data_IF_946124047637
#
_entry.id   IF_946124047637
#
_cell.length_a   1.000
_cell.length_b   1.000
_cell.length_c   1.000
_cell.angle_alpha   90.00
_cell.angle_beta   90.00
_cell.angle_gamma   90.00
#
_symmetry.space_group_name_H-M   'P 1'
#
loop_
_entity.id
_entity.type
_entity.pdbx_description
1 polymer ?
#
# COMPACT_ATOMS: atom_id res chain seq x y z
N UNK A 1 -13.64 -7.50 -19.04
CA UNK A 1 -13.85 -6.60 -17.76
C UNK A 1 -14.09 -7.13 -16.39
N UNK A 2 -13.35 -7.76 -15.10
CA UNK A 2 -13.57 -8.22 -14.33
C UNK A 2 -14.83 -7.48 -13.76
N UNK A 3 -15.61 -6.57 -13.68
CA UNK A 3 -16.12 -5.87 -13.42
C UNK A 3 -17.71 -6.37 -13.62
N UNK A 4 -18.10 -7.08 -14.79
CA UNK A 4 -19.38 -7.76 -15.05
C UNK A 4 -19.47 -9.51 -14.37
N UNK A 5 -20.54 -8.77 -13.11
CA UNK A 5 -20.57 -10.22 -12.46
C UNK A 5 -22.13 -11.06 -13.37
N UNK A 6 -21.71 -10.87 -14.66
CA UNK A 6 -22.86 -11.97 -15.50
C UNK A 6 -22.49 -13.65 -15.47
N UNK A 7 -23.30 -13.76 -15.53
CA UNK A 7 -23.39 -15.64 -15.38
C UNK A 7 -22.43 -16.16 -16.62
N UNK A 8 -22.60 -15.31 -18.13
CA UNK A 8 -21.86 -15.86 -19.23
C UNK A 8 -20.19 -15.53 -19.26
N UNK A 9 -19.79 -14.58 -18.47
CA UNK A 9 -18.22 -13.97 -18.11
C UNK A 9 -17.58 -14.67 -17.78
N UNK A 10 -18.55 -15.55 -15.75
CA UNK A 10 -18.03 -16.83 -15.82
C UNK A 10 -17.82 -17.83 -16.20
N UNK A 11 -18.53 -18.60 -17.13
CA UNK A 11 -18.37 -19.52 -17.66
C UNK A 11 -17.16 -19.67 -18.94
N UNK A 12 -16.51 -18.02 -19.33
CA UNK A 12 -15.56 -18.12 -19.92
C UNK A 12 -14.37 -17.78 -19.25
N UNK A 13 -14.13 -17.75 -18.27
CA UNK A 13 -13.12 -17.61 -17.31
C UNK A 13 -12.07 -18.49 -17.04
N UNK A 14 -10.96 -17.96 -16.85
CA UNK A 14 -9.77 -19.40 -17.02
C UNK A 14 -9.83 -20.54 -15.86
N UNK A 15 -10.59 -20.06 -14.50
CA UNK A 15 -10.52 -20.69 -13.17
C UNK A 15 -11.98 -20.50 -12.49
N UNK A 16 -12.88 -20.63 -12.18
CA UNK A 16 -13.45 -20.14 -10.95
C UNK A 16 -12.70 -19.28 -9.18
N UNK A 17 -13.19 -17.97 -9.46
CA UNK A 17 -12.79 -17.52 -8.18
C UNK A 17 -12.94 -18.03 -6.76
N UNK A 18 -12.09 -18.09 -5.99
CA UNK A 18 -12.53 -18.66 -4.72
C UNK A 18 -12.55 -17.38 -3.62
N UNK A 19 -11.73 -16.31 -3.68
CA UNK A 19 -12.45 -15.13 -3.19
C UNK A 19 -12.94 -14.14 -4.12
N UNK A 20 -14.13 -13.83 -4.06
CA UNK A 20 -15.09 -12.48 -4.40
C UNK A 20 -14.73 -11.31 -3.65
N UNK A 21 -14.48 -11.66 -2.53
CA UNK A 21 -14.20 -9.84 -1.28
C UNK A 21 -14.23 -8.44 -2.39
N UNK A 22 -14.92 -7.81 -2.16
CA UNK A 22 -14.21 -6.10 -2.92
C UNK A 22 -12.53 -6.07 -2.52
N UNK A 23 -12.18 -5.33 -3.40
CA UNK A 23 -10.83 -4.79 -2.85
C UNK A 23 -11.24 -3.89 -1.17
N UNK A 24 -11.79 -3.15 -1.13
CA UNK A 24 -12.10 -2.52 0.25
C UNK A 24 -12.38 -3.57 1.06
N UNK A 25 -13.32 -4.80 1.02
CA UNK A 25 -13.24 -5.65 2.06
C UNK A 25 -12.14 -6.24 2.09
N UNK A 26 -11.10 -6.53 1.85
CA UNK A 26 -9.92 -7.10 2.02
C UNK A 26 -8.44 -6.09 2.76
N UNK A 27 -8.78 -4.72 2.08
CA UNK A 27 -7.61 -3.99 2.61
C UNK A 27 -8.41 -3.88 3.98
N UNK A 28 -9.61 -3.39 4.74
CA UNK A 28 -10.02 -3.53 5.38
C UNK A 28 -9.67 -4.45 7.07
N UNK A 29 -10.28 -5.71 6.46
CA UNK A 29 -9.52 -6.96 7.11
C UNK A 29 -7.88 -7.18 7.17
N UNK A 30 -7.33 -6.66 6.46
CA UNK A 30 -5.85 -6.82 6.71
C UNK A 30 -5.55 -5.47 7.77
N UNK A 31 -6.15 -4.21 7.63
CA UNK A 31 -5.54 -3.07 8.58
C UNK A 31 -5.91 -3.38 9.56
N UNK A 32 -7.32 -3.74 9.87
CA UNK A 32 -7.32 -4.37 11.21
C UNK A 32 -6.83 -5.54 11.58
N UNK A 33 -6.16 -6.53 11.17
CA UNK A 33 -5.56 -7.39 11.79
C UNK A 33 -4.03 -6.89 11.44
N UNK A 34 -3.68 -5.85 11.26
CA UNK A 34 -1.86 -4.93 11.91
C UNK A 34 -1.29 -5.55 10.59
N UNK A 35 -1.55 -5.69 9.47
CA UNK A 35 -0.95 -5.68 8.14
C UNK A 35 -1.32 -4.69 6.93
N UNK A 36 -0.20 -3.97 6.83
CA UNK A 36 -0.10 -2.54 5.94
C UNK A 36 0.13 -3.16 4.06
N UNK A 37 -1.36 -3.00 3.55
CA UNK A 37 -2.01 -3.15 2.21
C UNK A 37 -0.82 -1.64 1.57
N UNK A 38 -0.15 -2.81 0.67
CA UNK A 38 0.67 -1.34 -0.43
C UNK A 38 0.94 -1.62 -1.83
N UNK A 39 0.86 -0.79 -2.52
CA UNK A 39 0.38 -0.15 -3.89
C UNK A 39 2.01 0.41 -4.54
N UNK A 40 2.85 -0.12 -3.34
CA UNK A 40 4.02 0.51 -4.60
C UNK A 40 4.87 0.13 -5.17
N UNK A 41 5.35 1.04 -6.07
CA UNK A 41 5.66 0.53 -7.25
C UNK A 41 7.50 1.33 -7.51
N UNK A 42 7.90 1.44 -6.27
CA UNK A 42 9.19 2.54 -6.04
C UNK A 42 9.97 2.19 -6.82
N UNK A 43 10.62 0.96 -6.35
CA UNK A 43 11.95 0.13 -6.76
C UNK A 43 11.55 0.29 -8.40
N UNK A 44 10.73 0.08 -9.20
CA UNK A 44 10.46 0.29 -10.74
C UNK A 44 11.38 1.87 -11.08
N UNK A 45 10.62 2.97 -10.41
CA UNK A 45 10.95 4.26 -10.64
C UNK A 45 12.32 4.79 -10.34
N UNK A 46 12.81 3.98 -9.42
CA UNK A 46 14.00 4.29 -8.57
C UNK A 46 15.45 3.49 -9.50
N UNK A 47 14.96 2.41 -10.45
CA UNK A 47 15.90 1.95 -11.50
C UNK A 47 16.42 0.62 -10.41
N UNK A 48 15.69 0.10 -9.42
CA UNK A 48 16.00 -0.85 -8.19
C UNK A 48 15.45 -2.70 -9.09
N UNK A 49 15.78 -2.90 -10.34
CA UNK A 49 16.23 -3.94 -10.94
C UNK A 49 16.53 -5.01 -10.64
N UNK A 50 16.70 -5.95 -10.84
CA UNK A 50 17.70 -7.66 -11.26
C UNK A 50 19.15 -7.25 -9.68
N UNK A 51 20.05 -7.11 -10.27
CA UNK A 51 21.10 -7.12 -8.81
C UNK A 51 20.90 -5.71 -8.47
N UNK A 52 20.83 -4.63 -8.63
CA UNK A 52 20.46 -3.29 -7.80
C UNK A 52 19.42 -3.73 -6.86
N UNK A 53 18.42 -4.40 -6.91
CA UNK A 53 17.04 -4.57 -6.31
C UNK A 53 17.76 -5.66 -4.91
N UNK A 54 18.39 -6.54 -5.67
CA UNK A 54 19.52 -7.43 -4.46
C UNK A 54 20.21 -6.77 -3.79
N UNK A 55 21.03 -5.93 -3.72
CA UNK A 55 22.15 -5.47 -3.08
C UNK A 55 21.26 -4.57 -2.19
N UNK A 56 20.29 -4.15 -2.22
CA UNK A 56 19.28 -3.81 -0.73
C UNK A 56 18.56 -5.06 -0.46
N UNK A 57 18.19 -5.84 -0.61
CA UNK A 57 17.24 -6.92 -0.54
C UNK A 57 17.61 -8.09 0.43
N UNK A 58 18.86 -7.65 -0.31
CA UNK A 58 19.68 -9.45 0.63
C UNK A 58 20.30 -8.98 2.48
N UNK A 59 20.93 -7.58 2.11
CA UNK A 59 21.20 -7.18 3.46
C UNK A 59 20.59 -6.66 4.54
N UNK A 60 18.92 -6.77 4.01
CA UNK A 60 17.72 -6.47 4.56
C UNK A 60 17.35 -4.40 4.49
N UNK A 61 18.29 -3.88 4.06
CA UNK A 61 17.87 -2.83 3.48
C UNK A 61 16.72 -2.12 3.17
N UNK A 62 16.29 -2.86 2.57
CA UNK A 62 15.24 -2.92 1.43
C UNK A 62 13.78 -2.29 2.67
N UNK A 63 13.66 -2.06 3.79
CA UNK A 63 12.74 -2.08 4.56
C UNK A 63 12.51 -0.29 5.26
N UNK A 64 14.38 0.11 4.87
CA UNK A 64 14.31 1.40 4.84
C UNK A 64 13.40 2.48 3.68
N UNK A 65 12.78 1.53 2.57
CA UNK A 65 12.11 1.86 1.58
C UNK A 65 10.96 1.45 1.75
N UNK A 66 10.67 -0.01 1.62
CA UNK A 66 9.67 -0.71 1.68
C UNK A 66 8.22 0.05 2.68
N UNK A 67 8.82 0.14 3.88
CA UNK A 67 7.83 0.22 4.89
C UNK A 67 7.71 1.44 4.82
N UNK A 68 8.10 2.65 4.23
CA UNK A 68 7.94 3.97 4.17
C UNK A 68 6.77 4.23 3.02
N UNK A 69 7.27 3.80 1.74
CA UNK A 69 6.39 3.78 0.50
C UNK A 69 5.15 2.77 1.18
N UNK A 70 5.09 1.80 1.76
CA UNK A 70 3.71 1.36 2.16
C UNK A 70 3.19 2.46 2.40
N UNK A 71 3.25 2.85 4.00
CA UNK A 71 2.83 3.98 3.91
C UNK A 71 1.99 5.08 3.46
N UNK A 72 2.86 5.12 3.05
CA UNK A 72 2.35 6.54 1.28
C UNK A 72 1.37 5.94 0.77
N UNK A 73 1.46 4.94 -0.38
CA UNK A 73 0.81 4.55 -1.05
C UNK A 73 -0.66 3.38 -0.59
N UNK A 74 -0.50 3.05 0.48
CA UNK A 74 -1.79 3.03 1.75
C UNK A 74 -2.37 4.21 1.64
N UNK A 75 -1.81 5.28 2.43
CA UNK A 75 -2.70 6.53 2.85
C UNK A 75 -2.99 6.78 1.14
N UNK A 76 -2.22 7.02 0.15
CA UNK A 76 -2.77 7.51 -1.15
C UNK A 76 -4.61 6.59 -1.58
N UNK A 77 -4.26 5.69 -1.48
CA UNK A 77 -5.50 4.46 -1.91
C UNK A 77 -6.73 4.87 -1.13
N UNK A 78 -6.18 5.12 0.38
CA UNK A 78 -7.28 5.33 1.63
C UNK A 78 -8.22 6.56 1.59
N UNK A 79 -7.10 7.50 0.49
CA UNK A 79 -7.94 9.22 0.74
C UNK A 79 -8.84 9.17 -0.93
N UNK A 80 -8.50 8.36 -1.71
CA UNK A 80 -8.83 8.36 -3.23
C UNK A 80 -10.23 7.17 -3.11
N UNK A 81 -9.93 5.85 -2.92
CA UNK A 81 -11.05 4.89 -3.35
C UNK A 81 -11.47 4.29 -2.14
N UNK A 82 -11.23 4.68 -0.91
CA UNK A 82 -11.49 4.01 0.63
C UNK A 82 -12.88 3.55 0.90
N UNK A 83 -13.12 3.29 1.42
CA UNK A 83 -14.96 3.65 2.10
C UNK A 83 -14.95 3.91 3.20
N UNK A 84 -15.45 4.99 4.00
CA UNK A 84 -15.51 5.62 5.08
C UNK A 84 -14.72 4.74 6.39
N UNK A 85 -15.17 3.13 6.53
CA UNK A 85 -14.40 2.14 7.73
C UNK A 85 -13.24 2.32 7.43
N UNK A 86 -12.61 1.70 5.91
CA UNK A 86 -11.45 1.76 6.02
C UNK A 86 -10.84 2.45 6.19
N UNK A 87 -11.04 3.80 5.89
CA UNK A 87 -10.32 4.95 6.11
C UNK A 87 -10.02 5.46 7.31
N UNK A 88 -10.89 4.83 8.29
CA UNK A 88 -10.89 4.97 9.42
C UNK A 88 -9.69 3.97 10.12
N UNK A 89 -10.05 2.74 9.74
CA UNK A 89 -8.92 1.50 10.39
C UNK A 89 -8.10 1.66 9.51
N UNK A 90 -7.65 2.18 8.37
CA UNK A 90 -5.92 2.39 7.48
C UNK A 90 -5.40 3.69 8.36
N UNK A 91 -6.33 4.99 8.44
CA UNK A 91 -5.79 5.98 9.41
C UNK A 91 -5.13 5.43 10.53
N UNK A 92 -5.56 4.61 11.51
CA UNK A 92 -4.78 4.42 12.79
C UNK A 92 -4.29 3.47 12.48
N UNK A 93 -4.06 2.43 11.48
CA UNK A 93 -2.55 1.35 11.30
C UNK A 93 -1.80 2.33 10.75
N UNK A 94 -1.64 3.51 9.90
CA UNK A 94 -0.80 4.40 9.45
C UNK A 94 0.19 5.01 11.39
N UNK A 95 -0.70 5.64 12.11
CA UNK A 95 -0.56 6.17 12.96
C UNK A 95 0.60 5.48 13.94
N UNK A 96 -0.05 3.83 14.08
CA UNK A 96 0.63 3.37 14.80
C UNK A 96 1.90 2.76 14.29
N UNK A 97 2.30 2.88 12.95
CA UNK A 97 3.11 2.33 12.01
C UNK A 97 4.36 3.36 12.06
N UNK A 98 3.53 4.67 12.17
CA UNK A 98 4.73 6.29 11.92
C UNK A 98 5.43 6.02 13.11
N UNK A 99 4.64 5.52 14.57
CA UNK A 99 5.09 5.88 15.76
C UNK A 99 6.30 4.55 16.14
N UNK A 100 6.38 3.66 15.26
CA UNK A 100 7.00 2.42 15.37
C UNK A 100 8.48 2.72 14.86
N UNK A 101 8.47 4.23 13.92
CA UNK A 101 10.08 4.49 12.85
C UNK A 101 11.21 5.13 13.84
N UNK A 102 12.04 4.32 13.98
CA UNK A 102 12.89 4.66 15.36
C UNK A 102 14.02 5.74 15.02
N UNK A 103 14.33 5.76 13.14
CA UNK A 103 15.14 7.27 12.84
C UNK A 103 14.00 8.51 13.12
N UNK A 104 14.81 9.44 13.66
CA UNK A 104 14.14 10.42 13.50
C UNK A 104 13.84 11.41 12.23
N UNK A 105 14.84 11.25 11.34
CA UNK A 105 15.09 11.73 10.01
C UNK A 105 13.85 10.96 9.38
N UNK A 106 13.93 9.69 8.92
CA UNK A 106 12.99 9.05 8.52
C UNK A 106 11.32 9.12 8.86
N UNK A 107 11.30 9.33 10.47
CA UNK A 107 10.07 9.67 10.66
C UNK A 107 9.57 11.30 10.52
N UNK A 108 10.26 11.85 10.33
CA UNK A 108 9.78 13.39 10.03
C UNK A 108 9.84 13.63 8.67
N UNK A 109 10.81 12.80 7.30
CA UNK A 109 9.86 12.94 6.43
C UNK A 109 9.25 12.13 5.86
N UNK A 110 8.21 10.73 6.28
CA UNK A 110 7.10 10.04 6.16
C UNK A 110 6.18 10.86 6.51
N UNK A 111 6.35 11.63 7.73
CA UNK A 111 5.07 12.68 8.02
C UNK A 111 4.63 13.71 7.37
N UNK A 112 6.09 14.20 6.85
CA UNK A 112 5.87 15.65 5.59
C UNK A 112 5.38 15.00 4.38
N UNK A 113 5.61 13.38 4.01
CA UNK A 113 5.11 13.48 2.82
C UNK A 113 3.91 12.46 2.96
N UNK A 114 3.42 12.29 3.68
CA UNK A 114 1.86 12.07 4.19
C UNK A 114 0.90 13.28 4.19
N UNK A 115 1.29 14.47 5.00
CA UNK A 115 0.74 15.81 4.94
C UNK A 115 1.14 16.48 2.89
N UNK A 116 1.90 16.09 2.40
CA UNK A 116 2.07 16.49 1.07
C UNK A 116 0.74 15.82 0.36
N UNK A 117 0.85 14.21 1.03
CA UNK A 117 -0.06 13.20 0.26
C UNK A 117 -1.70 14.09 0.56
N UNK A 118 -1.81 14.16 1.95
CA UNK A 118 -3.48 14.56 1.95
C UNK A 118 -3.41 16.15 1.35
N UNK A 119 -2.54 16.89 1.22
CA UNK A 119 -3.19 18.16 0.27
C UNK A 119 -3.07 17.66 -1.30
N UNK A 120 -3.24 16.68 -1.96
CA UNK A 120 -3.34 16.18 -3.01
C UNK A 120 -2.20 15.82 -3.82
N UNK A 121 -1.43 15.92 -3.21
CA UNK A 121 0.18 15.18 -3.98
C UNK A 121 0.09 14.21 -4.32
N UNK A 122 0.60 13.33 -5.54
CA UNK A 122 0.33 11.80 -5.54
C UNK A 122 1.67 11.31 -6.10
N UNK A 123 1.93 10.48 -5.54
CA UNK A 123 2.91 9.08 -6.29
C UNK A 123 5.12 9.72 -5.48
N UNK A 124 4.62 9.50 -4.17
CA UNK A 124 5.12 10.13 -3.49
C UNK A 124 5.97 8.95 -3.09
N UNK A 125 7.52 8.68 -3.23
CA UNK A 125 8.16 7.53 -3.12
C UNK A 125 9.67 7.81 -2.20
N UNK A 126 10.11 7.09 -1.79
CA UNK A 126 11.91 6.49 -1.41
C UNK A 126 11.96 5.25 -2.35
#
# INVERSE_FOLDING_TARGET
DYSHKDDESRKKSQFVLGDTRSLDDVIYELANNGYIPSFCTSCYRAGRTGEHFMEFAIPGFVKRFCTPNALLTFAEYLHDFSSERTLKSGLQLIDREVAKIEDPKMKESVIGKLAEMEAGTRDLYY
#
